data_IF_083062100689
#
_entry.id   IF_083062100689
#
_cell.length_a   1.000
_cell.length_b   1.000
_cell.length_c   1.000
_cell.angle_alpha   90.00
_cell.angle_beta   90.00
_cell.angle_gamma   90.00
#
_symmetry.space_group_name_H-M   'P 1'
#
loop_
_entity.id
_entity.type
_entity.pdbx_description
1 polymer ?
#
# COMPACT_ATOMS: atom_id res chain seq x y z
N UNK A 1 21.11 8.50 -16.30
CA UNK A 1 19.78 8.02 -15.38
C UNK A 1 18.54 8.80 -15.06
N UNK A 2 17.31 8.11 -15.01
CA UNK A 2 16.23 9.28 -14.01
C UNK A 2 16.74 10.21 -12.79
N UNK A 3 16.20 11.29 -13.56
CA UNK A 3 16.69 12.49 -12.21
C UNK A 3 15.97 12.15 -10.62
N UNK A 4 14.52 11.03 -11.39
CA UNK A 4 13.61 11.15 -9.79
C UNK A 4 13.45 10.11 -9.43
N UNK A 5 13.42 9.64 -8.15
CA UNK A 5 13.06 8.25 -7.64
C UNK A 5 11.98 7.48 -8.67
N UNK A 6 11.83 6.01 -8.96
CA UNK A 6 11.02 5.40 -9.19
C UNK A 6 9.90 5.02 -8.49
N UNK A 7 8.34 4.70 -8.32
CA UNK A 7 7.67 4.38 -7.72
C UNK A 7 7.65 2.78 -8.08
N UNK A 8 7.40 2.43 -6.97
CA UNK A 8 6.80 0.95 -7.11
C UNK A 8 5.51 0.57 -6.49
N UNK A 9 4.15 0.00 -6.91
CA UNK A 9 3.36 -0.28 -6.55
C UNK A 9 3.43 -1.67 -6.44
N UNK A 10 2.96 -2.44 -5.06
CA UNK A 10 2.59 -3.60 -4.42
C UNK A 10 0.75 -3.50 -4.40
N UNK A 11 0.36 -3.97 -5.22
CA UNK A 11 -1.34 -4.04 -5.76
C UNK A 11 -1.31 -5.19 -5.27
N UNK A 12 -3.12 -5.98 -5.80
CA UNK A 12 -3.97 -7.12 -5.60
C UNK A 12 -4.48 -7.59 -4.47
N UNK A 13 -5.36 -8.46 -4.75
CA UNK A 13 -6.54 -9.17 -3.62
C UNK A 13 -6.22 -8.77 -2.44
N UNK A 14 -7.05 -8.88 -1.14
CA UNK A 14 -6.72 -9.28 -0.01
C UNK A 14 -6.01 -10.26 0.42
N UNK A 15 -5.21 -10.44 1.43
CA UNK A 15 -4.51 -11.73 1.12
C UNK A 15 -3.42 -12.11 0.27
N UNK A 16 -3.03 -11.22 -0.17
CA UNK A 16 -2.06 -11.31 -1.51
C UNK A 16 -0.63 -11.18 -0.30
N UNK A 17 -0.14 -10.67 0.86
CA UNK A 17 0.95 -10.70 1.24
C UNK A 17 1.61 -9.27 0.86
N UNK A 18 0.80 -8.40 0.38
CA UNK A 18 1.64 -6.98 0.16
C UNK A 18 1.82 -6.16 1.41
N UNK A 19 1.16 -6.42 2.69
CA UNK A 19 1.82 -5.60 3.79
C UNK A 19 2.37 -6.26 4.07
N UNK A 20 3.17 -8.03 4.15
CA UNK A 20 4.08 -8.68 4.84
C UNK A 20 5.32 -8.24 3.51
N UNK A 21 4.96 -8.28 2.52
CA UNK A 21 6.00 -7.71 1.82
C UNK A 21 7.09 -6.48 1.66
N UNK A 22 6.07 -5.48 2.06
CA UNK A 22 6.24 -4.04 2.58
C UNK A 22 6.82 -4.33 3.94
N UNK A 23 6.69 -5.07 5.25
CA UNK A 23 7.20 -4.92 6.44
C UNK A 23 8.94 -5.19 6.09
N UNK A 24 8.97 -6.10 4.97
CA UNK A 24 10.73 -6.33 4.75
C UNK A 24 11.76 -5.47 3.65
N UNK A 25 10.34 -5.41 3.21
CA UNK A 25 11.21 -4.32 1.87
C UNK A 25 11.76 -2.65 2.96
N UNK A 26 10.66 -1.92 3.28
CA UNK A 26 10.77 -1.01 4.06
C UNK A 26 12.19 -0.59 5.09
N UNK A 27 12.25 -1.86 5.86
CA UNK A 27 13.66 -1.89 7.51
C UNK A 27 14.86 -2.05 6.11
N UNK A 28 15.12 -2.99 4.93
CA UNK A 28 15.87 -3.43 4.69
C UNK A 28 16.78 -2.37 3.57
N UNK A 29 15.66 -1.14 3.54
CA UNK A 29 15.97 -0.22 2.54
C UNK A 29 16.40 0.98 3.21
N UNK A 30 15.71 1.20 4.55
CA UNK A 30 16.02 2.08 5.14
C UNK A 30 16.17 3.57 4.43
N UNK A 31 16.47 4.29 4.69
CA UNK A 31 16.48 6.22 4.92
C UNK A 31 16.36 5.98 2.29
N UNK A 32 16.89 5.11 2.01
CA UNK A 32 16.98 5.22 0.47
C UNK A 32 14.97 5.07 0.26
N UNK A 33 14.28 4.73 1.07
CA UNK A 33 13.26 4.70 0.63
C UNK A 33 11.98 5.56 1.39
N UNK A 34 10.94 5.94 0.16
CA UNK A 34 9.67 6.51 1.08
C UNK A 34 8.38 5.44 0.92
N UNK A 35 7.79 5.16 2.10
CA UNK A 35 6.43 4.40 1.62
C UNK A 35 4.89 5.39 1.82
N UNK A 36 4.00 4.76 1.13
CA UNK A 36 2.70 5.33 1.43
C UNK A 36 2.14 3.88 1.71
N UNK A 37 1.41 3.96 3.12
CA UNK A 37 0.51 2.60 3.38
C UNK A 37 -1.06 3.28 3.05
N UNK A 38 -1.56 1.34 2.64
CA UNK A 38 -2.59 1.55 2.11
C UNK A 38 -3.85 2.61 2.80
N UNK A 39 -4.69 3.07 1.76
CA UNK A 39 -5.26 4.16 2.44
C UNK A 39 -6.44 4.06 3.20
N UNK A 40 -6.55 5.08 4.46
CA UNK A 40 -7.33 4.47 5.73
C UNK A 40 -8.29 5.74 5.85
N UNK A 41 -9.32 5.77 5.39
CA UNK A 41 -10.35 6.63 5.65
C UNK A 41 -10.43 6.91 7.30
N UNK A 42 -10.54 5.58 8.31
CA UNK A 42 -10.60 5.83 9.33
C UNK A 42 -9.34 7.05 9.97
N UNK A 43 -8.16 7.21 9.79
CA UNK A 43 -6.90 7.55 10.07
C UNK A 43 -6.98 8.98 8.94
N UNK A 44 -7.65 9.24 7.85
CA UNK A 44 -7.12 10.23 7.53
C UNK A 44 -8.77 11.41 7.68
N UNK A 45 -9.41 10.64 7.93
CA UNK A 45 -11.12 11.05 8.38
C UNK A 45 -11.54 11.28 10.11
N UNK A 46 -10.98 10.21 10.31
CA UNK A 46 -11.57 10.10 11.87
C UNK A 46 -12.12 8.87 12.56
N UNK A 47 -12.58 8.30 13.30
CA UNK A 47 -12.84 7.05 13.73
C UNK A 47 -14.25 6.41 13.35
N UNK A 48 -15.43 7.60 12.85
CA UNK A 48 -16.54 7.67 12.55
C UNK A 48 -16.65 7.65 11.00
N UNK A 49 -15.51 7.30 10.19
CA UNK A 49 -15.10 7.03 8.55
C UNK A 49 -15.90 5.56 8.54
N UNK A 50 -16.76 5.39 7.08
CA UNK A 50 -17.02 4.46 7.03
C UNK A 50 -15.29 3.27 6.58
N UNK A 51 -15.78 1.91 7.04
CA UNK A 51 -14.71 1.04 7.14
C UNK A 51 -14.45 0.07 5.79
N UNK A 52 -15.27 0.16 4.53
CA UNK A 52 -15.61 -0.48 3.30
C UNK A 52 -16.03 0.04 2.08
N UNK A 53 -15.28 0.22 0.93
CA UNK A 53 -15.80 0.90 -0.37
C UNK A 53 -17.23 -0.13 -0.49
N UNK A 54 -18.28 0.41 -0.66
CA UNK A 54 -19.57 -0.03 -0.67
C UNK A 54 -20.40 1.44 -1.62
N UNK A 55 -20.52 2.67 -0.80
CA UNK A 55 -21.23 3.62 -1.34
C UNK A 55 -20.62 3.90 -1.91
N UNK A 56 -21.02 4.97 -3.04
CA UNK A 56 -20.17 5.68 -4.34
C UNK A 56 -19.30 6.62 -3.44
N UNK A 57 -20.09 7.50 -2.23
CA UNK A 57 -18.85 8.37 -1.62
C UNK A 57 -17.78 7.83 -1.20
N UNK A 58 -17.30 6.30 -1.27
CA UNK A 58 -16.73 5.81 -0.26
C UNK A 58 -15.26 5.52 -1.54
N UNK A 59 -15.84 4.94 -2.73
CA UNK A 59 -15.06 4.64 -3.82
C UNK A 59 -14.50 6.53 -4.25
N UNK A 60 -15.58 7.18 -4.45
CA UNK A 60 -14.69 8.64 -4.44
C UNK A 60 -13.68 9.00 -3.87
N UNK A 61 -13.81 8.97 -2.33
CA UNK A 61 -13.00 9.47 -1.49
C UNK A 61 -11.52 8.56 -1.47
N UNK A 62 -11.79 7.26 -1.79
CA UNK A 62 -10.44 6.59 -2.66
C UNK A 62 -9.87 7.00 -3.68
N UNK A 63 -10.61 7.47 -4.98
CA UNK A 63 -9.89 8.11 -5.71
C UNK A 63 -9.54 9.00 -6.14
N UNK A 64 -9.93 9.72 -5.00
CA UNK A 64 -9.41 11.61 -4.57
C UNK A 64 -8.07 11.33 -3.70
N UNK A 65 -8.24 10.73 -2.99
CA UNK A 65 -6.75 10.27 -2.00
C UNK A 65 -5.73 9.43 -3.56
N UNK A 66 -6.11 8.80 -3.96
CA UNK A 66 -5.12 8.42 -5.18
C UNK A 66 -4.27 9.29 -5.96
N UNK A 67 -5.61 10.79 -6.38
CA UNK A 67 -4.88 11.90 -7.02
C UNK A 67 -4.18 12.51 -5.94
N UNK A 68 -4.18 12.95 -4.76
CA UNK A 68 -3.39 13.51 -4.28
C UNK A 68 -2.39 12.77 -3.89
N UNK A 69 -2.31 11.95 -3.57
CA UNK A 69 -1.23 10.20 -3.61
C UNK A 69 -0.10 10.56 -5.04
N UNK A 70 -1.19 10.68 -6.07
CA UNK A 70 0.16 10.65 -7.61
C UNK A 70 0.73 11.77 -7.19
N UNK A 71 0.22 13.22 -6.75
CA UNK A 71 1.00 14.54 -6.45
C UNK A 71 1.67 14.22 -6.00
N UNK A 72 1.62 13.69 -4.80
CA UNK A 72 3.01 13.70 -3.48
C UNK A 72 3.67 13.11 -3.70
N UNK A 73 3.65 11.70 -4.61
CA UNK A 73 4.90 11.40 -5.23
C UNK A 73 5.54 11.90 -6.23
N UNK A 74 4.85 12.11 -7.23
CA UNK A 74 5.82 13.38 -8.27
C UNK A 74 6.76 14.21 -7.66
N UNK A 75 5.89 14.86 -6.52
CA UNK A 75 7.11 15.81 -5.56
C UNK A 75 8.17 15.01 -4.81
N UNK A 76 7.89 14.20 -3.98
CA UNK A 76 8.28 13.35 -3.21
C UNK A 76 10.19 12.34 -4.27
N UNK A 77 8.99 12.08 -5.27
CA UNK A 77 10.42 11.60 -6.14
C UNK A 77 11.34 12.27 -6.71
N UNK A 78 11.22 13.51 -6.54
CA UNK A 78 12.32 14.87 -6.75
C UNK A 78 13.74 15.07 -5.54
N UNK A 79 13.11 14.47 -4.31
CA UNK A 79 14.04 14.29 -3.12
C UNK A 79 15.79 13.57 -3.41
N UNK A 80 16.36 14.21 -3.69
CA UNK A 80 17.88 13.30 -3.99
C UNK A 80 18.34 12.46 -2.95
N UNK A 81 17.66 12.27 -1.48
CA UNK A 81 18.15 11.13 -1.12
C UNK A 81 17.00 9.91 -1.01
N UNK A 82 15.99 10.05 -1.96
CA UNK A 82 15.39 8.97 -2.01
C UNK A 82 15.56 8.17 -3.00
N UNK A 83 15.83 7.14 -2.88
CA UNK A 83 16.04 6.04 -4.22
C UNK A 83 14.97 5.54 -4.97
N UNK A 84 13.51 4.89 -3.95
CA UNK A 84 12.49 4.35 -4.32
C UNK A 84 11.54 4.77 -3.78
N UNK A 85 9.85 5.22 -4.20
CA UNK A 85 8.75 5.32 -3.64
C UNK A 85 8.49 4.20 -3.29
N UNK A 86 8.02 3.80 -2.21
CA UNK A 86 6.80 2.00 -2.66
C UNK A 86 5.35 3.33 -1.94
N UNK A 87 4.53 1.86 -3.02
CA UNK A 87 3.23 2.46 -2.95
C UNK A 87 2.17 0.84 -2.39
N UNK A 88 1.94 1.12 -1.33
CA UNK A 88 0.56 -0.33 -0.74
C UNK A 88 -0.20 0.18 -1.73
N UNK A 89 -0.73 -0.34 -2.46
CA UNK A 89 -1.92 -0.06 -3.57
C UNK A 89 -1.84 1.36 -4.27
N UNK A 90 -2.47 1.20 -5.58
CA UNK A 90 -2.88 2.83 -5.74
C UNK A 90 -4.00 2.67 -6.31
N UNK A 91 -4.81 3.20 -7.77
CA UNK A 91 -6.05 3.51 -8.11
C UNK A 91 -6.26 2.06 -8.66
N UNK A 92 -5.45 1.25 -9.20
CA UNK A 92 -6.26 -0.01 -9.32
C UNK A 92 -6.58 -0.92 -8.39
N UNK A 93 -6.66 -0.50 -6.84
CA UNK A 93 -7.12 -1.29 -5.88
C UNK A 93 -8.57 -0.06 -6.11
N UNK A 94 -9.03 0.98 -6.03
CA UNK A 94 -10.04 1.72 -6.40
C UNK A 94 -10.93 0.90 -7.58
N UNK A 95 -10.40 1.10 -8.63
CA UNK A 95 -10.87 0.88 -9.75
C UNK A 95 -11.60 -0.97 -9.60
N UNK A 96 -10.99 -1.19 -9.06
CA UNK A 96 -10.95 -2.98 -8.55
C UNK A 96 -12.69 -3.38 -8.25
N UNK A 97 -12.58 -2.62 -6.89
CA UNK A 97 -13.57 -2.39 -6.13
C UNK A 97 -14.87 -1.99 -6.40
N UNK A 98 -14.77 -0.98 -7.39
CA UNK A 98 -15.50 -0.06 -8.17
C UNK A 98 -16.07 -1.06 -9.61
N UNK A 99 -15.30 -1.93 -9.86
CA UNK A 99 -15.50 -2.62 -11.05
C UNK A 99 -16.18 -4.35 -10.27
N UNK A 100 -15.93 -4.67 -9.01
CA UNK A 100 -16.35 -6.04 -8.68
C UNK A 100 -17.63 -6.07 -7.56
N UNK A 101 -17.68 -4.49 -6.95
CA UNK A 101 -18.78 -4.28 -6.06
C UNK A 101 -20.17 -3.85 -7.12
N UNK A 102 -20.89 -4.39 -7.17
CA UNK A 102 -21.87 -4.68 -8.13
C UNK A 102 -23.11 -4.22 -6.91
N UNK A 103 -23.05 -3.05 -6.29
CA UNK A 103 -24.22 -3.04 -5.62
C UNK A 103 -24.80 -1.65 -6.24
N UNK A 104 -25.82 -1.35 -5.92
CA UNK A 104 -26.79 -0.61 -6.40
C UNK A 104 -26.47 1.07 -5.83
N UNK A 105 -25.83 1.03 -5.13
CA UNK A 105 -25.04 2.16 -4.51
C UNK A 105 -23.97 3.06 -4.30
N UNK A 106 -23.12 1.58 -5.19
CA UNK A 106 -21.67 1.51 -5.64
C UNK A 106 -21.68 2.78 -6.51
N UNK A 107 -20.37 3.41 -6.97
CA UNK A 107 -20.06 4.00 -8.10
C UNK A 107 -19.95 3.14 -9.16
N UNK A 108 -20.85 3.36 -10.14
CA UNK A 108 -19.72 2.65 -11.74
C UNK A 108 -18.53 2.77 -12.35
N UNK A 109 -17.96 2.03 -12.31
CA UNK A 109 -16.99 1.47 -12.89
C UNK A 109 -16.31 2.15 -13.89
N UNK A 110 -17.19 2.50 -14.89
CA UNK A 110 -17.22 3.20 -16.18
C UNK A 110 -16.54 5.14 -15.68
N UNK A 111 -17.62 5.58 -14.52
CA UNK A 111 -17.29 6.84 -14.09
C UNK A 111 -15.94 6.80 -12.94
N UNK A 112 -15.81 5.55 -12.61
CA UNK A 112 -14.07 5.70 -11.83
C UNK A 112 -13.24 5.69 -12.59
N UNK A 113 -13.20 5.05 -13.90
CA UNK A 113 -12.39 4.70 -15.12
C UNK A 113 -12.00 6.30 -15.69
N UNK A 114 -13.01 6.75 -15.80
CA UNK A 114 -13.14 8.36 -16.62
C UNK A 114 -12.35 8.87 -15.68
N UNK A 115 -12.78 8.92 -14.38
CA UNK A 115 -12.12 10.03 -13.29
C UNK A 115 -10.59 9.59 -13.13
N UNK A 116 -10.36 8.64 -13.24
CA UNK A 116 -8.84 7.89 -13.26
C UNK A 116 -7.81 8.09 -14.69
N UNK A 117 -8.74 8.25 -15.52
CA UNK A 117 -8.42 8.76 -17.58
C UNK A 117 -8.18 10.30 -17.02
N UNK A 118 -8.94 11.04 -16.46
CA UNK A 118 -8.81 12.69 -16.94
C UNK A 118 -8.21 13.22 -15.23
N UNK A 119 -7.93 12.68 -14.18
CA UNK A 119 -7.52 13.23 -13.16
C UNK A 119 -6.45 12.55 -12.88
N UNK A 120 -6.54 11.08 -12.45
CA UNK A 120 -4.84 10.41 -11.73
C UNK A 120 -3.77 10.23 -12.63
N UNK A 121 -4.42 9.30 -13.60
CA UNK A 121 -3.02 9.06 -14.79
C UNK A 121 -2.27 10.04 -15.06
N UNK A 122 -2.42 11.17 -15.86
CA UNK A 122 -2.06 12.71 -15.82
C UNK A 122 -0.76 13.16 -14.41
N UNK A 123 -1.49 12.30 -13.43
CA UNK A 123 -0.28 13.44 -12.26
C UNK A 123 0.25 12.24 -11.90
N UNK A 124 0.60 11.01 -12.40
CA UNK A 124 1.44 9.81 -12.11
C UNK A 124 2.79 10.20 -12.35
N UNK A 125 3.84 9.90 -11.46
CA UNK A 125 5.32 9.79 -12.02
C UNK A 125 5.71 9.59 -13.20
N UNK A 126 6.75 9.58 -13.80
CA UNK A 126 6.88 9.18 -14.73
C UNK A 126 7.49 7.90 -14.73
N UNK A 127 8.16 7.33 -13.60
CA UNK A 127 8.48 5.73 -13.40
C UNK A 127 7.26 5.26 -12.14
N UNK A 128 6.46 4.51 -12.83
CA UNK A 128 6.04 3.84 -12.58
C UNK A 128 6.07 1.91 -12.56
N UNK A 129 6.73 1.39 -11.76
CA UNK A 129 6.94 -0.29 -11.74
C UNK A 129 5.64 -0.69 -10.93
N UNK A 130 4.91 -2.00 -11.56
CA UNK A 130 3.10 -2.31 -10.36
C UNK A 130 3.76 -3.79 -10.72
N UNK A 131 3.58 -4.06 -9.30
CA UNK A 131 3.40 -5.47 -8.90
C UNK A 131 2.44 -5.99 -8.29
N UNK A 132 1.46 -6.74 -9.32
CA UNK A 132 0.40 -7.28 -8.43
C UNK A 132 0.85 -8.64 -7.93
N UNK A 133 0.68 -8.52 -6.83
CA UNK A 133 0.68 -9.77 -6.44
C UNK A 133 -0.91 -10.80 -6.24
N UNK A 134 -0.92 -11.77 -7.30
CA UNK A 134 -2.36 -12.39 -7.33
C UNK A 134 -2.03 -13.87 -6.31
N UNK A 135 -3.36 -13.70 -5.97
CA UNK A 135 -3.98 -15.13 -5.34
C UNK A 135 -5.22 -15.53 -5.48
N UNK A 136 -5.25 -17.14 -5.51
CA UNK A 136 -6.66 -17.66 -6.01
C UNK A 136 -7.08 -17.14 -4.28
N UNK A 137 -9.06 -17.01 -4.61
CA UNK A 137 -10.12 -16.90 -3.81
C UNK A 137 -9.95 -17.81 -3.01
N UNK A 138 -10.16 -18.85 -3.04
CA UNK A 138 -9.79 -20.18 -1.90
C UNK A 138 -8.70 -19.61 -0.92
N UNK A 139 -7.46 -19.34 -1.69
CA UNK A 139 -5.87 -19.27 -0.55
C UNK A 139 -5.88 -17.95 -0.02
N UNK A 140 -7.28 -17.21 -0.53
CA UNK A 140 -7.27 -15.54 -0.14
C UNK A 140 -8.13 -15.90 1.31
N UNK A 141 -9.32 -16.78 1.42
CA UNK A 141 -10.00 -16.74 2.21
C UNK A 141 -9.62 -17.76 3.13
N UNK A 142 -8.43 -18.57 3.07
CA UNK A 142 -7.61 -19.50 4.26
C UNK A 142 -6.69 -18.55 4.95
N UNK A 143 -6.22 -17.92 3.91
CA UNK A 143 -5.18 -17.07 4.86
C UNK A 143 -5.63 -15.80 5.61
N UNK A 144 -7.19 -15.30 5.31
CA UNK A 144 -7.85 -14.78 5.80
C UNK A 144 -8.23 -15.69 7.28
N UNK A 145 -8.59 -16.80 7.22
CA UNK A 145 -9.75 -17.48 8.10
C UNK A 145 -9.54 -17.07 9.72
N UNK A 146 -8.81 -16.83 9.90
CA UNK A 146 -8.40 -16.31 11.80
C UNK A 146 -9.14 -14.86 12.44
N UNK A 147 -9.52 -13.79 11.24
CA UNK A 147 -9.84 -12.68 11.34
C UNK A 147 -11.31 -12.73 10.66
N UNK A 148 -11.85 -13.56 10.31
CA UNK A 148 -13.07 -13.61 9.74
C UNK A 148 -14.49 -12.68 10.73
N UNK A 149 -14.40 -12.17 12.19
CA UNK A 149 -15.15 -12.49 12.50
C UNK A 149 -15.59 -11.09 13.21
N UNK A 150 -14.75 -9.97 12.36
CA UNK A 150 -14.59 -8.84 12.59
C UNK A 150 -15.71 -7.99 11.29
N UNK A 151 -16.62 -7.14 11.45
CA UNK A 151 -17.35 -6.63 10.73
C UNK A 151 -16.77 -5.72 10.05
N UNK A 152 -15.73 -4.92 10.21
CA UNK A 152 -14.35 -4.84 9.60
C UNK A 152 -13.85 -5.83 8.11
N UNK A 153 -14.09 -6.55 7.73
CA UNK A 153 -13.58 -7.68 7.08
C UNK A 153 -14.41 -8.82 6.29
N UNK A 154 -15.80 -8.31 7.00
CA UNK A 154 -16.90 -9.10 6.42
C UNK A 154 -16.75 -9.01 4.87
N UNK A 155 -16.66 -8.32 4.10
CA UNK A 155 -16.52 -7.90 2.22
C UNK A 155 -15.63 -8.95 2.06
N UNK A 156 -14.41 -9.07 2.39
CA UNK A 156 -13.28 -10.12 2.17
C UNK A 156 -13.59 -11.49 2.36
N UNK A 157 -14.76 -11.81 2.88
CA UNK A 157 -14.74 -12.96 2.91
C UNK A 157 -15.75 -13.65 1.68
N UNK A 158 -16.60 -12.71 1.39
CA UNK A 158 -17.39 -12.73 -0.15
C UNK A 158 -16.27 -13.65 -1.24
N UNK A 159 -16.61 -14.55 -1.69
CA UNK A 159 -16.08 -15.48 -2.62
C UNK A 159 -16.37 -15.01 -3.64
N UNK A 160 -17.69 -14.81 -4.21
CA UNK A 160 -17.85 -14.17 -5.28
C UNK A 160 -17.54 -12.68 -6.05
N UNK A 161 -17.38 -12.20 -4.33
CA UNK A 161 -16.41 -10.57 -4.57
C UNK A 161 -14.66 -10.73 -4.90
N UNK A 162 -14.80 -11.88 -4.28
CA UNK A 162 -12.57 -11.95 -4.77
C UNK A 162 -12.88 -12.56 -5.83
N UNK A 163 -13.61 -13.77 -6.61
CA UNK A 163 -13.15 -13.95 -7.68
C UNK A 163 -13.23 -13.35 -8.56
N UNK A 164 -14.15 -12.33 -8.45
CA UNK A 164 -14.54 -10.82 -9.54
C UNK A 164 -12.91 -10.04 -9.08
N UNK A 165 -12.89 -9.69 -8.50
CA UNK A 165 -11.42 -9.27 -7.96
C UNK A 165 -10.15 -9.86 -8.77
N UNK A 166 -10.24 -11.41 -8.46
CA UNK A 166 -9.51 -11.87 -8.51
C UNK A 166 -9.34 -12.03 -10.90
N UNK A 167 -10.67 -11.79 -11.19
CA UNK A 167 -10.47 -11.39 -12.68
C UNK A 167 -10.22 -9.85 -12.71
N UNK A 168 -10.80 -9.03 -12.16
CA UNK A 168 -10.32 -7.81 -12.54
C UNK A 168 -8.15 -7.60 -12.81
N UNK A 169 -7.77 -8.21 -11.81
CA UNK A 169 -6.35 -8.72 -11.60
C UNK A 169 -5.57 -8.78 -12.83
N UNK A 170 -6.26 -10.27 -13.16
CA UNK A 170 -5.71 -10.85 -14.32
C UNK A 170 -6.11 -10.54 -15.32
N UNK A 171 -7.10 -9.55 -15.90
CA UNK A 171 -7.93 -9.60 -17.02
C UNK A 171 -7.64 -8.12 -17.52
N UNK A 172 -8.11 -7.19 -16.65
CA UNK A 172 -8.56 -5.64 -16.82
C UNK A 172 -7.07 -4.60 -16.44
N UNK A 173 -6.43 -5.06 -15.19
CA UNK A 173 -5.64 -4.56 -14.24
C UNK A 173 -4.09 -4.10 -15.33
N UNK A 174 -3.88 -5.30 -16.34
CA UNK A 174 -2.56 -4.94 -17.35
C UNK A 174 -2.56 -4.17 -17.95
N UNK A 175 -4.34 -3.45 -18.40
CA UNK A 175 -4.23 -2.65 -19.32
C UNK A 175 -4.25 -1.44 -18.90
N UNK A 176 -4.44 -1.16 -17.61
CA UNK A 176 -4.55 0.23 -16.83
C UNK A 176 -3.39 0.71 -15.87
N UNK A 177 -2.63 0.30 -16.49
CA UNK A 177 -0.64 -0.07 -15.54
C UNK A 177 -0.36 0.65 -16.72
N UNK A 178 0.51 2.03 -16.20
CA UNK A 178 1.56 3.09 -17.58
C UNK A 178 2.74 1.70 -17.87
N UNK A 179 3.06 0.97 -17.64
CA UNK A 179 4.32 0.01 -17.98
C UNK A 179 3.25 -0.94 -17.72
N UNK A 180 3.85 -2.77 -18.23
CA UNK A 180 3.37 -4.30 -17.84
C UNK A 180 3.71 -3.98 -16.69
N UNK A 181 2.70 -4.90 -16.14
CA UNK A 181 2.89 -5.10 -14.85
C UNK A 181 4.12 -6.20 -14.51
N UNK A 182 4.61 -6.71 -13.47
CA UNK A 182 4.71 -8.18 -13.33
C UNK A 182 3.66 -8.55 -12.29
N UNK A 183 3.41 -9.66 -12.65
CA UNK A 183 1.92 -10.66 -11.33
C UNK A 183 2.69 -11.68 -11.40
N UNK A 184 2.37 -11.66 -9.73
CA UNK A 184 3.43 -12.79 -9.17
C UNK A 184 1.85 -13.92 -8.44
N UNK A 185 2.40 -14.35 -9.15
CA UNK A 185 1.72 -15.66 -8.29
C UNK A 185 1.93 -16.15 -6.47
N UNK A 186 1.30 -15.96 -5.71
CA UNK A 186 1.12 -16.15 -4.04
C UNK A 186 1.22 -17.22 -3.63
N UNK A 187 0.25 -17.60 -4.53
CA UNK A 187 -0.43 -19.16 -4.07
C UNK A 187 0.79 -20.44 -4.16
N UNK A 188 0.83 -20.66 -2.76
CA UNK A 188 1.92 -22.21 -2.44
C UNK A 188 3.58 -20.94 -2.44
N UNK A 189 3.80 -20.12 -2.95
CA UNK A 189 4.78 -18.65 -2.60
C UNK A 189 5.31 -18.75 -0.94
N UNK A 190 6.48 -19.05 -1.00
CA UNK A 190 7.20 -18.27 0.53
C UNK A 190 7.53 -16.77 0.14
N UNK A 191 7.58 -16.14 1.25
CA UNK A 191 7.49 -14.79 1.48
C UNK A 191 8.87 -14.88 0.55
N UNK A 192 10.15 -15.52 0.69
CA UNK A 192 11.48 -15.47 0.15
C UNK A 192 10.99 -15.01 -1.34
N UNK A 193 10.84 -16.30 -1.85
CA UNK A 193 10.09 -16.44 -3.44
C UNK A 193 9.39 -14.99 -4.03
N UNK A 194 8.72 -14.52 -3.32
CA UNK A 194 7.71 -13.20 -3.88
C UNK A 194 9.09 -12.07 -3.51
N UNK A 195 9.97 -11.61 -2.31
CA UNK A 195 11.10 -10.86 -2.30
C UNK A 195 11.87 -10.77 -3.21
N UNK A 196 12.36 -12.26 -3.86
CA UNK A 196 13.65 -12.64 -4.90
C UNK A 196 12.31 -12.22 -6.31
N UNK A 197 11.31 -12.37 -6.90
CA UNK A 197 10.93 -11.89 -7.80
C UNK A 197 10.74 -10.75 -7.94
N UNK A 198 10.34 -9.34 -6.49
CA UNK A 198 10.30 -8.04 -6.24
C UNK A 198 12.20 -7.69 -6.64
N UNK A 199 12.45 -8.36 -6.52
CA UNK A 199 13.99 -7.71 -6.35
C UNK A 199 14.53 -7.94 -7.56
N UNK A 200 13.98 -8.84 -8.57
CA UNK A 200 14.74 -9.03 -9.98
C UNK A 200 14.20 -8.04 -10.37
N UNK A 201 13.13 -7.77 -10.56
CA UNK A 201 11.95 -6.79 -11.34
C UNK A 201 12.79 -5.28 -11.14
N UNK A 202 13.16 -5.04 -9.88
CA UNK A 202 13.74 -3.97 -9.77
C UNK A 202 14.75 -3.65 -10.48
N UNK A 203 15.63 -4.93 -10.54
CA UNK A 203 17.16 -4.80 -10.94
C UNK A 203 16.65 -4.78 -12.61
N UNK A 204 15.64 -5.38 -13.29
CA UNK A 204 15.33 -5.46 -15.05
C UNK A 204 15.22 -3.90 -15.52
N UNK A 205 14.51 -3.24 -14.17
CA UNK A 205 14.55 -1.62 -14.04
C UNK A 205 15.50 -0.49 -13.69
N UNK A 206 16.66 -1.33 -13.83
CA UNK A 206 17.93 -0.65 -13.43
C UNK A 206 18.24 -0.22 -12.09
N UNK A 207 17.53 -0.96 -10.74
CA UNK A 207 17.82 -0.68 -9.36
C UNK A 207 18.66 -1.51 -8.90
N UNK A 208 19.89 -1.94 -9.65
CA UNK A 208 20.46 -3.09 -9.12
C UNK A 208 20.66 -2.75 -7.83
N UNK A 209 21.10 -1.63 -7.16
CA UNK A 209 21.80 -1.79 -5.97
C UNK A 209 20.77 -1.83 -4.59
N UNK A 210 19.15 -1.45 -4.48
CA UNK A 210 18.04 -1.17 -4.33
C UNK A 210 17.85 -2.99 -4.37
N UNK A 211 17.94 -3.70 -5.41
CA UNK A 211 17.60 -5.07 -5.21
C UNK A 211 18.55 -6.09 -4.78
N UNK A 212 19.96 -5.39 -4.51
CA UNK A 212 20.83 -6.81 -3.85
C UNK A 212 20.24 -6.54 -2.69
N UNK A 213 19.84 -4.55 -2.32
CA UNK A 213 19.64 -4.96 -0.62
C UNK A 213 18.50 -5.64 0.25
N UNK A 214 17.36 -5.54 -0.91
CA UNK A 214 16.30 -6.60 -0.70
C UNK A 214 16.47 -8.02 -0.47
N UNK A 215 17.76 -8.61 -1.33
CA UNK A 215 18.29 -9.97 -0.48
C UNK A 215 18.68 -9.85 0.30
N UNK A 216 19.22 -9.13 0.86
CA UNK A 216 19.53 -9.38 2.62
C UNK A 216 18.20 -9.07 3.07
N UNK A 217 16.96 -9.20 3.16
CA UNK A 217 16.09 -8.32 3.79
C UNK A 217 15.58 -9.77 4.63
N UNK A 218 16.06 -9.55 5.73
CA UNK A 218 14.87 -10.57 6.81
C UNK A 218 13.89 -10.70 6.77
N UNK A 219 13.14 -12.17 7.32
CA UNK A 219 11.84 -12.63 7.05
C UNK A 219 11.41 -12.12 9.12
N UNK A 220 10.75 -11.31 9.15
CA UNK A 220 10.12 -11.16 10.39
C UNK A 220 9.46 -12.43 10.90
N UNK A 221 10.10 -13.49 12.25
CA UNK A 221 9.93 -14.30 12.98
C UNK A 221 8.79 -14.37 13.18
N UNK A 222 8.55 -13.45 14.26
CA UNK A 222 7.46 -12.94 15.46
C UNK A 222 6.53 -11.52 14.74
N UNK A 223 5.25 -12.05 14.79
CA UNK A 223 4.45 -10.57 15.13
C UNK A 223 4.87 -9.74 16.40
N UNK A 224 5.45 -8.21 15.58
CA UNK A 224 6.26 -7.32 17.06
C UNK A 224 5.36 -6.62 17.92
N UNK A 225 5.74 -6.28 18.76
CA UNK A 225 4.68 -5.68 19.62
C UNK A 225 4.79 -4.22 19.64
N UNK A 226 3.78 -3.69 19.86
CA UNK A 226 3.83 -2.24 20.13
C UNK A 226 4.62 -1.76 20.81
N UNK A 227 5.58 -0.56 20.52
CA UNK A 227 6.70 0.17 21.01
C UNK A 227 5.71 1.11 22.33
N UNK A 228 6.39 0.81 23.54
CA UNK A 228 5.89 2.08 24.45
C UNK A 228 5.73 3.47 23.78
N UNK A 229 6.86 3.78 23.31
CA UNK A 229 6.91 5.60 22.44
C UNK A 229 5.35 5.48 21.66
N UNK A 230 5.09 4.65 20.77
CA UNK A 230 3.60 5.03 20.64
C UNK A 230 2.21 4.89 20.75
N UNK A 231 2.24 4.13 22.26
CA UNK A 231 0.74 3.86 22.80
C UNK A 231 -0.08 4.53 22.97
N UNK A 232 0.25 5.98 23.45
CA UNK A 232 -0.31 6.55 23.67
C UNK A 232 -1.33 7.34 22.12
N UNK A 233 -0.35 8.04 21.23
CA UNK A 233 -1.14 8.00 19.83
C UNK A 233 -1.65 7.30 19.36
N UNK A 234 -1.29 5.81 18.92
CA UNK A 234 -2.08 4.32 18.78
C UNK A 234 -3.63 4.73 19.73
N UNK A 235 -3.40 4.40 20.52
CA UNK A 235 -4.56 4.36 21.16
C UNK A 235 -5.59 5.40 21.22
N UNK A 236 -5.01 6.88 21.02
CA UNK A 236 -5.84 8.08 20.72
C UNK A 236 -6.56 8.04 19.47
N UNK A 237 -5.98 7.14 18.47
CA UNK A 237 -6.22 6.88 17.07
C UNK A 237 -7.22 5.73 16.73
N UNK A 238 -7.53 4.71 17.89
CA UNK A 238 -8.80 4.29 17.32
C UNK A 238 -8.13 2.58 17.92
N UNK A 239 -6.49 2.93 18.30
CA UNK A 239 -5.64 1.58 18.47
C UNK A 239 -6.03 -0.08 17.43
N UNK A 240 -6.12 -1.14 17.64
CA UNK A 240 -6.56 -2.28 17.04
C UNK A 240 -7.05 -2.17 15.66
N UNK A 241 -8.39 -1.55 15.96
CA UNK A 241 -9.59 -1.48 15.34
C UNK A 241 -9.04 -0.56 13.54
N UNK A 242 -8.33 0.45 14.27
CA UNK A 242 -8.02 2.07 13.14
C UNK A 242 -6.44 1.06 12.63
N UNK A 243 -5.37 0.58 12.94
CA UNK A 243 -4.25 0.15 12.54
C UNK A 243 -4.11 -1.37 12.53
N UNK A 244 -4.84 -1.89 13.54
CA UNK A 244 -4.45 -3.64 13.08
C UNK A 244 -3.25 -3.49 14.05
N UNK A 245 -2.33 -4.86 14.40
CA UNK A 245 -1.12 -5.10 14.52
C UNK A 245 -0.29 -4.33 13.93
N UNK A 246 0.88 -4.14 15.11
CA UNK A 246 2.30 -3.65 14.81
C UNK A 246 2.89 -5.21 13.88
N UNK A 247 3.49 -4.48 12.50
CA UNK A 247 3.81 -5.99 11.30
C UNK A 247 5.48 -5.76 11.15
N UNK A 248 6.41 -4.32 11.88
CA UNK A 248 7.53 -4.05 12.31
C UNK A 248 7.66 -3.86 13.42
N UNK A 249 9.15 -4.51 14.04
CA UNK A 249 9.73 -3.47 15.07
C UNK A 249 9.83 -2.34 14.95
N UNK A 250 10.35 -1.15 15.84
CA UNK A 250 10.17 0.22 15.79
C UNK A 250 11.57 0.47 14.78
N UNK A 251 12.08 1.24 13.89
CA UNK A 251 13.02 1.44 13.25
C UNK A 251 13.35 2.55 13.19
N UNK A 252 14.63 3.18 13.21
CA UNK A 252 15.14 4.80 12.40
C UNK A 252 14.87 4.93 11.12
N UNK A 253 14.11 5.96 11.08
CA UNK A 253 13.82 6.32 9.23
C UNK A 253 13.89 8.38 9.54
N UNK A 254 15.19 8.40 8.44
CA UNK A 254 14.98 9.95 8.38
C UNK A 254 14.92 11.07 9.54
N UNK A 255 16.07 10.43 10.23
CA UNK A 255 15.79 11.41 11.45
C UNK A 255 15.21 11.54 12.36
N UNK A 256 14.12 10.01 12.33
CA UNK A 256 13.07 10.06 13.29
C UNK A 256 13.04 8.30 13.33
N UNK A 257 11.82 8.07 14.53
CA UNK A 257 11.61 6.33 14.90
C UNK A 257 10.19 6.19 14.13
N UNK A 258 10.00 5.04 13.09
CA UNK A 258 8.56 4.90 13.08
C UNK A 258 8.20 3.47 13.27
N UNK A 259 7.10 3.06 13.26
CA UNK A 259 6.66 1.51 13.18
C UNK A 259 5.81 1.48 12.85
N UNK A 260 5.57 0.39 11.60
CA UNK A 260 4.59 -0.01 11.17
C UNK A 260 3.61 -0.97 11.53
N UNK A 261 2.29 -0.69 11.27
CA UNK A 261 0.99 -1.33 11.47
C UNK A 261 0.10 -1.75 10.31
N UNK A 262 -0.24 -3.00 10.31
CA UNK A 262 -0.95 -3.61 8.65
C UNK A 262 -1.68 -2.10 8.46
N UNK A 263 -2.41 -1.04 8.74
CA UNK A 263 -3.70 -0.28 8.32
C UNK A 263 -2.57 1.25 8.48
N UNK A 264 -1.50 1.27 9.01
CA UNK A 264 -0.98 2.62 9.02
C UNK A 264 0.20 2.96 9.71
N UNK A 265 1.24 4.09 9.82
CA UNK A 265 2.11 3.71 10.63
C UNK A 265 2.52 5.00 11.42
N UNK A 266 2.79 4.81 12.70
CA UNK A 266 3.68 5.71 13.01
C UNK A 266 5.05 6.31 13.06
N UNK A 267 4.89 7.60 13.44
CA UNK A 267 6.15 8.25 13.46
C UNK A 267 6.13 9.04 15.03
N UNK A 268 7.57 9.08 15.37
CA UNK A 268 8.14 9.80 16.37
C UNK A 268 9.04 10.93 15.80
N UNK A 269 8.84 12.43 15.55
CA UNK A 269 9.65 12.78 15.45
C UNK A 269 11.08 13.64 16.21
N UNK A 270 11.70 14.31 15.83
CA UNK A 270 13.05 14.98 16.66
C UNK A 270 12.05 15.77 18.48
N UNK A 271 10.69 15.89 18.29
CA UNK A 271 10.54 16.93 19.30
C UNK A 271 9.73 15.65 20.49
N UNK A 272 10.12 14.22 20.05
CA UNK A 272 9.06 13.25 20.93
C UNK A 272 7.60 13.28 20.61
N UNK A 273 6.97 13.86 19.54
CA UNK A 273 5.71 14.04 19.25
C UNK A 273 5.48 12.94 18.49
N UNK A 274 4.92 11.94 19.02
CA UNK A 274 4.09 10.77 18.13
C UNK A 274 3.10 11.20 17.51
N UNK A 275 2.85 11.09 16.29
CA UNK A 275 1.74 11.66 14.97
C UNK A 275 2.09 9.99 14.10
N UNK A 276 0.88 10.26 13.36
CA UNK A 276 0.29 9.25 11.54
C UNK A 276 1.41 9.74 11.02
N UNK A 277 2.50 8.69 10.37
CA UNK A 277 2.89 8.43 9.48
C UNK A 277 2.10 8.92 8.06
N UNK A 278 2.14 10.45 7.52
CA UNK A 278 1.27 11.02 6.42
C UNK A 278 2.15 11.39 5.49
N UNK A 279 2.97 11.04 4.13
CA UNK A 279 3.34 11.86 3.45
C UNK A 279 2.31 12.33 2.65
N UNK A 280 1.21 12.62 2.19
CA UNK A 280 0.30 13.57 1.96
C UNK A 280 0.50 14.51 2.60
N UNK A 281 0.78 14.58 3.73
CA UNK A 281 1.46 16.69 4.96
C UNK A 281 2.59 16.30 4.88
N UNK A 282 3.14 15.81 4.23
CA UNK A 282 4.86 16.31 4.58
C UNK A 282 5.20 17.24 3.31
N UNK A 283 6.05 18.28 3.94
CA UNK A 283 6.39 19.44 3.19
C UNK A 283 7.67 19.11 3.18
N UNK A 284 8.08 20.29 1.44
CA UNK A 284 9.38 19.51 0.84
C UNK A 284 10.36 20.09 1.48
N UNK A 285 11.12 18.84 1.98
CA UNK A 285 12.80 19.30 2.46
C UNK A 285 12.97 19.57 1.27
N UNK A 286 14.13 21.16 1.15
CA UNK A 286 14.67 21.66 0.52
C UNK A 286 14.04 22.57 -0.48
N UNK A 287 13.41 23.77 -0.20
CA UNK A 287 13.26 25.11 -0.60
C UNK A 287 13.57 25.77 0.06
N UNK A 288 15.17 26.16 0.39
CA UNK A 288 16.06 27.32 1.32
C UNK A 288 16.92 27.33 0.04
#
# INVERSE_FOLDING_TARGET
MPTDAPVLVLDGPPGAGKTSLLARMVPALGDACLWFTEPNARLASGLRAPVHPSAAGHSLWFLRHELDKARAMTRLAADPVTRLLISDRNHLGALAYCWATQADDSLPYRTARDFYARHIAPALPEQVLTAILLVSPGQSLTRRGNVAERPRWRQWFDEGLLERLHTFYTDIAPTLCPTPPLIIKTDGATPDTVLAQTSAFLADAGLTDTAAKLNTAATPGIRPALDPRFRAAYQALGGLESFGHPFTEPLDHRGSTVQLCQLGALHQGPTGRTVLWDLLAEPVRGAA
#
